data_IF_796069777902
#
_entry.id   IF_796069777902
#
_cell.length_a   1.000
_cell.length_b   1.000
_cell.length_c   1.000
_cell.angle_alpha   90.00
_cell.angle_beta   90.00
_cell.angle_gamma   90.00
#
_symmetry.space_group_name_H-M   'P 1'
#
loop_
_entity.id
_entity.type
_entity.pdbx_description
1 polymer ?
#
# COMPACT_ATOMS: atom_id res chain seq x y z
N UNK A 1 -13.84 -0.26 -26.77
CA UNK A 1 -13.21 0.58 -25.79
C UNK A 1 -11.88 0.41 -25.09
N UNK A 2 -11.36 1.69 -25.08
CA UNK A 2 -9.42 1.72 -25.07
C UNK A 2 -9.46 1.52 -24.00
N UNK A 3 -8.23 0.60 -24.89
CA UNK A 3 -6.67 -0.45 -23.66
C UNK A 3 -6.41 0.68 -22.98
N UNK A 4 -6.88 1.94 -23.24
CA UNK A 4 -6.33 3.02 -22.43
C UNK A 4 -6.13 3.02 -21.01
N UNK A 5 -6.99 2.72 -19.92
CA UNK A 5 -7.81 2.62 -18.72
C UNK A 5 -7.31 1.50 -17.64
N UNK A 6 -6.23 0.48 -18.06
CA UNK A 6 -6.57 -0.52 -17.17
C UNK A 6 -4.74 -0.27 -16.20
N UNK A 7 -4.57 0.87 -16.17
CA UNK A 7 -3.12 0.88 -15.07
C UNK A 7 -2.86 1.95 -14.65
N UNK A 8 -2.83 1.54 -13.10
CA UNK A 8 -2.13 1.97 -12.04
C UNK A 8 -2.18 0.81 -10.86
N UNK A 9 -1.58 -0.41 -10.87
CA UNK A 9 -1.70 -1.06 -9.96
C UNK A 9 -1.96 -1.06 -8.76
N UNK A 10 -1.08 -0.19 -8.32
CA UNK A 10 -0.83 0.63 -6.71
C UNK A 10 -2.03 1.49 -6.35
N UNK A 11 -2.58 2.89 -7.50
CA UNK A 11 -3.21 3.31 -6.91
C UNK A 11 -4.59 2.90 -7.71
N UNK A 12 -5.11 2.15 -8.88
CA UNK A 12 -6.30 1.23 -9.35
C UNK A 12 -6.62 0.46 -8.45
N UNK A 13 -5.91 0.00 -7.36
CA UNK A 13 -6.68 -0.55 -6.10
C UNK A 13 -8.04 0.09 -5.31
N UNK A 14 -7.74 1.47 -5.40
CA UNK A 14 -7.97 2.86 -4.70
C UNK A 14 -9.13 3.47 -5.67
N UNK A 15 -9.18 3.45 -7.03
CA UNK A 15 -10.16 3.73 -7.39
C UNK A 15 -11.60 3.46 -7.61
N UNK A 16 -12.11 4.05 -6.41
CA UNK A 16 -13.80 3.86 -5.84
C UNK A 16 -14.30 4.66 -6.17
N UNK A 17 -15.12 4.54 -6.53
CA UNK A 17 -16.71 5.16 -7.19
C UNK A 17 -16.95 5.72 -5.20
N UNK A 18 -17.67 7.01 -5.30
CA UNK A 18 -18.20 7.44 -3.66
C UNK A 18 -19.15 6.75 -3.21
N UNK A 19 -18.70 5.72 -2.36
CA UNK A 19 -19.78 4.93 -0.93
C UNK A 19 -19.36 6.03 0.29
N UNK A 20 -20.39 6.79 0.67
CA UNK A 20 -20.33 7.42 1.52
C UNK A 20 -19.62 6.98 2.72
N UNK A 21 -18.79 7.13 3.44
CA UNK A 21 -18.02 6.94 4.55
C UNK A 21 -19.27 6.65 5.73
N UNK A 22 -19.66 5.39 5.69
CA UNK A 22 -20.74 4.98 7.03
C UNK A 22 -19.42 5.11 7.97
N UNK A 23 -19.97 6.07 9.00
CA UNK A 23 -19.61 6.33 10.44
C UNK A 23 -18.71 4.99 10.78
N UNK A 24 -17.70 5.03 10.63
CA UNK A 24 -16.91 3.88 11.11
C UNK A 24 -17.47 3.72 12.61
N UNK A 25 -18.23 2.52 12.88
CA UNK A 25 -18.28 1.92 14.19
C UNK A 25 -17.00 2.10 15.07
N UNK A 26 -16.99 2.23 16.34
CA UNK A 26 -16.11 2.08 16.86
C UNK A 26 -15.36 0.45 16.84
N UNK A 27 -15.29 0.39 16.00
CA UNK A 27 -13.97 -0.71 15.46
C UNK A 27 -12.85 -0.95 15.95
N UNK A 28 -12.53 -1.64 16.22
CA UNK A 28 -10.58 -1.40 17.19
C UNK A 28 -9.37 -1.35 15.80
N UNK A 29 -8.99 -0.32 15.96
CA UNK A 29 -7.73 -0.75 14.77
C UNK A 29 -7.28 -2.04 15.39
N UNK A 30 -6.36 -2.54 13.84
CA UNK A 30 -5.65 -3.84 14.06
C UNK A 30 -4.82 -3.93 14.96
N UNK A 31 -4.20 -4.82 15.46
CA UNK A 31 -3.64 -4.96 16.53
C UNK A 31 -2.75 -4.76 16.27
N UNK A 32 -1.61 -3.99 16.67
CA UNK A 32 -0.61 -3.53 16.27
C UNK A 32 0.66 -4.12 17.79
N UNK A 33 1.96 -4.57 17.62
CA UNK A 33 2.42 -5.14 18.53
C UNK A 33 3.09 -3.40 19.10
N UNK A 34 3.89 -3.48 19.99
CA UNK A 34 4.41 -2.24 20.72
C UNK A 34 5.52 -1.67 19.51
N UNK A 35 4.56 -0.19 19.26
CA UNK A 35 5.10 0.64 18.18
C UNK A 35 6.39 1.49 18.42
N UNK A 36 7.18 0.97 19.65
CA UNK A 36 8.52 1.66 19.32
C UNK A 36 9.39 1.35 18.86
N UNK A 37 10.27 2.45 18.44
CA UNK A 37 11.50 1.96 16.85
C UNK A 37 11.68 0.82 17.19
N UNK A 38 12.56 0.75 18.53
CA UNK A 38 13.42 -0.69 18.51
C UNK A 38 12.72 -1.58 18.46
N UNK A 39 11.58 -2.15 18.48
CA UNK A 39 10.97 -3.14 17.89
C UNK A 39 10.27 -2.82 17.00
N UNK A 40 10.15 -1.87 16.10
CA UNK A 40 9.03 -2.31 14.51
C UNK A 40 10.11 -3.28 13.31
N UNK A 41 9.53 -3.83 12.92
CA UNK A 41 10.23 -4.73 11.95
C UNK A 41 11.07 -4.43 10.68
N UNK A 42 11.41 -3.23 10.75
CA UNK A 42 12.31 -2.56 9.65
C UNK A 42 12.84 -1.25 10.68
N UNK A 43 13.85 -0.69 9.77
CA UNK A 43 14.78 0.07 9.96
C UNK A 43 15.00 1.43 8.93
N UNK A 44 15.52 2.09 8.94
CA UNK A 44 16.21 3.52 7.68
C UNK A 44 17.09 2.47 6.80
N UNK A 45 17.17 2.85 5.55
CA UNK A 45 17.87 2.02 4.56
C UNK A 45 17.37 0.90 3.74
N UNK A 46 16.32 0.25 4.43
CA UNK A 46 15.78 -0.74 3.78
C UNK A 46 15.05 -0.81 2.32
N UNK A 47 15.33 -1.34 1.67
CA UNK A 47 14.81 -1.55 0.41
C UNK A 47 14.48 -3.02 -0.20
N UNK A 48 12.99 -3.21 -0.70
CA UNK A 48 11.96 -4.23 -1.18
C UNK A 48 11.89 -3.94 -3.22
N UNK A 49 12.44 -4.52 -3.81
CA UNK A 49 12.05 -4.66 -5.13
C UNK A 49 10.98 -5.53 -5.51
N UNK A 50 9.57 -5.26 -6.11
CA UNK A 50 8.89 -6.24 -6.73
C UNK A 50 9.11 -6.21 -8.48
N UNK A 51 8.96 -7.29 -9.02
CA UNK A 51 7.91 -7.63 -10.25
C UNK A 51 6.83 -7.53 -10.73
N UNK A 52 6.05 -6.70 -11.17
CA UNK A 52 4.42 -6.97 -11.75
C UNK A 52 3.89 -7.44 -12.68
N UNK A 53 3.79 -8.80 -12.41
CA UNK A 53 3.17 -9.43 -13.79
C UNK A 53 1.58 -9.32 -14.20
N UNK A 54 1.29 -8.88 -15.07
CA UNK A 54 -0.15 -9.70 -15.53
C UNK A 54 -0.22 -10.73 -16.83
N UNK A 55 -1.62 -11.10 -16.35
CA UNK A 55 -2.09 -12.37 -16.90
C UNK A 55 -3.54 -12.11 -17.61
N UNK A 56 -3.68 -12.45 -18.69
CA UNK A 56 -5.09 -12.45 -19.08
C UNK A 56 -5.19 -13.09 -20.51
N UNK A 57 -5.67 -13.81 -20.65
CA UNK A 57 -5.94 -15.16 -22.20
C UNK A 57 -4.63 -15.53 -21.98
N UNK A 58 -4.04 -14.88 -23.79
CA UNK A 58 -2.69 -14.97 -24.38
C UNK A 58 -1.52 -14.53 -23.32
N UNK A 59 -1.86 -13.50 -22.99
CA UNK A 59 -0.97 -12.32 -22.14
C UNK A 59 -0.65 -13.15 -21.35
N UNK A 60 0.82 -13.17 -20.95
CA UNK A 60 1.59 -13.28 -19.70
C UNK A 60 3.00 -12.98 -19.17
N UNK A 61 2.89 -11.77 -18.92
CA UNK A 61 4.44 -10.97 -18.99
C UNK A 61 4.65 -10.06 -17.32
N UNK A 62 5.74 -9.85 -17.48
CA UNK A 62 6.17 -8.80 -16.34
C UNK A 62 6.00 -7.75 -16.96
N UNK A 63 5.35 -6.94 -16.68
CA UNK A 63 4.79 -5.73 -17.38
C UNK A 63 5.41 -3.89 -16.36
N UNK A 64 5.60 -3.97 -15.57
CA UNK A 64 6.47 -3.28 -14.20
C UNK A 64 6.96 -3.62 -13.27
N UNK A 65 7.92 -2.56 -12.91
CA UNK A 65 8.63 -2.90 -11.23
C UNK A 65 7.82 -1.94 -10.30
N UNK A 66 7.91 -2.34 -9.12
CA UNK A 66 7.93 -1.29 -7.67
C UNK A 66 8.96 -1.72 -7.08
N UNK A 67 9.34 -0.34 -6.56
CA UNK A 67 10.35 -0.25 -5.69
C UNK A 67 9.86 0.53 -4.11
N UNK A 68 10.31 -0.21 -3.07
CA UNK A 68 9.55 0.64 -1.99
C UNK A 68 11.12 0.98 -0.64
N UNK A 69 11.23 1.91 -0.61
CA UNK A 69 12.31 1.94 0.59
C UNK A 69 11.71 2.87 2.00
N UNK A 70 12.22 2.67 3.09
CA UNK A 70 12.56 3.47 4.04
C UNK A 70 13.80 3.82 4.53
N UNK A 71 13.74 5.31 4.78
CA UNK A 71 15.11 6.06 5.89
C UNK A 71 14.49 7.05 6.32
N UNK A 72 15.41 7.01 6.92
CA UNK A 72 15.16 8.25 8.50
C UNK A 72 16.12 9.09 7.77
N UNK A 73 15.09 10.70 8.10
CA UNK A 73 15.26 12.18 7.20
C UNK A 73 14.69 12.99 8.47
N UNK A 74 14.75 13.92 8.30
CA UNK A 74 14.63 15.30 9.58
C UNK A 74 13.38 15.81 8.75
N UNK A 75 11.95 15.93 9.33
CA UNK A 75 11.34 17.11 8.82
C UNK A 75 10.74 17.54 9.91
N UNK A 76 10.29 19.29 9.60
CA UNK A 76 10.03 20.05 11.00
C UNK A 76 11.46 19.79 12.14
N UNK A 77 12.32 19.63 12.02
CA UNK A 77 13.15 19.74 13.11
C UNK A 77 13.04 17.86 14.35
N UNK A 78 12.11 17.26 13.63
CA UNK A 78 12.25 15.92 14.27
C UNK A 78 12.69 14.64 13.12
N UNK A 79 13.17 14.32 14.02
CA UNK A 79 14.12 12.75 13.16
C UNK A 79 12.75 11.77 12.72
N UNK A 80 11.75 11.37 11.46
CA UNK A 80 10.99 10.63 11.26
C UNK A 80 11.44 9.80 10.01
N UNK A 81 10.70 8.52 10.00
CA UNK A 81 10.69 7.83 8.81
C UNK A 81 10.02 8.89 7.42
N UNK A 82 10.74 8.23 6.62
CA UNK A 82 10.30 8.59 5.11
C UNK A 82 10.18 7.61 4.36
N UNK A 83 9.34 6.89 4.35
CA UNK A 83 8.92 5.98 3.10
C UNK A 83 8.52 6.73 1.72
N UNK A 84 9.33 5.83 0.20
CA UNK A 84 9.20 5.92 -0.58
C UNK A 84 8.61 4.61 -1.51
N UNK A 85 7.60 4.46 -1.92
CA UNK A 85 6.91 3.83 -3.03
C UNK A 85 7.06 4.10 -4.28
N UNK A 86 7.55 3.51 -5.44
CA UNK A 86 7.75 3.66 -6.52
C UNK A 86 7.36 2.42 -8.03
N UNK A 87 6.55 2.76 -8.37
CA UNK A 87 6.04 1.61 -9.76
C UNK A 87 5.79 2.82 -11.11
N UNK A 88 6.45 1.70 -11.96
CA UNK A 88 6.93 2.34 -13.16
C UNK A 88 6.48 0.89 -14.29
N UNK A 89 5.89 1.55 -15.22
CA UNK A 89 5.85 0.27 -16.65
C UNK A 89 7.50 0.12 -16.64
N UNK A 90 7.73 -0.99 -17.45
CA UNK A 90 8.74 -1.61 -18.04
C UNK A 90 9.14 -0.86 -19.34
N UNK A 91 9.93 -0.27 -19.59
CA UNK A 91 10.78 0.19 -20.92
C UNK A 91 9.55 0.17 -21.90
N UNK A 92 9.93 -1.46 -22.14
CA UNK A 92 9.64 -1.92 -23.62
C UNK A 92 7.95 -1.86 -23.97
N UNK A 93 7.16 -2.08 -22.73
CA UNK A 93 5.49 -1.57 -22.71
C UNK A 93 5.70 0.13 -22.62
N UNK A 94 6.61 0.56 -22.38
CA UNK A 94 5.80 2.25 -22.33
C UNK A 94 5.25 2.59 -23.76
N UNK A 95 5.62 2.07 -24.28
CA UNK A 95 5.31 2.55 -25.59
C UNK A 95 3.34 2.04 -25.89
N UNK A 96 2.81 1.32 -25.02
CA UNK A 96 1.61 0.42 -25.18
C UNK A 96 1.02 1.06 -24.10
N UNK A 97 1.73 1.47 -22.90
CA UNK A 97 0.80 1.92 -21.74
C UNK A 97 2.17 2.49 -21.09
N UNK A 98 1.82 3.71 -20.40
CA UNK A 98 2.97 4.25 -19.22
C UNK A 98 2.01 4.50 -18.28
N UNK A 99 2.80 3.74 -17.12
CA UNK A 99 2.28 4.19 -15.66
C UNK A 99 3.19 4.28 -15.22
N UNK A 100 3.27 5.69 -14.26
CA UNK A 100 5.01 6.07 -13.24
C UNK A 100 3.38 6.47 -11.94
N UNK A 101 3.71 5.81 -10.74
CA UNK A 101 3.21 6.36 -9.33
C UNK A 101 4.57 6.31 -8.38
N UNK A 102 4.72 7.55 -7.71
CA UNK A 102 5.40 7.93 -6.69
C UNK A 102 4.16 8.68 -5.41
N UNK A 103 4.70 7.62 -4.62
CA UNK A 103 3.69 7.71 -3.55
C UNK A 103 5.20 8.41 -2.28
N UNK A 104 5.07 9.43 -1.66
CA UNK A 104 6.04 9.45 -0.19
C UNK A 104 5.39 9.36 0.99
N UNK A 105 5.46 8.61 1.84
CA UNK A 105 5.26 9.43 3.59
C UNK A 105 5.90 9.37 4.60
N UNK A 106 5.93 10.56 5.27
CA UNK A 106 6.58 10.62 6.41
C UNK A 106 5.96 10.47 7.72
N UNK A 107 6.63 9.65 8.61
CA UNK A 107 5.63 9.26 9.97
C UNK A 107 6.63 9.02 11.12
N UNK A 108 6.05 9.13 12.25
CA UNK A 108 6.61 9.03 13.36
C UNK A 108 7.51 7.61 13.48
N UNK A 109 9.05 7.71 13.94
CA UNK A 109 9.17 6.52 14.96
C UNK A 109 9.16 5.75 15.80
N UNK A 110 8.04 6.44 16.86
CA UNK A 110 7.36 6.04 17.84
C UNK A 110 6.30 5.83 17.12
N UNK A 111 5.13 5.12 17.56
CA UNK A 111 4.12 5.24 16.86
C UNK A 111 3.44 5.11 15.56
N UNK A 112 4.08 5.08 14.58
CA UNK A 112 3.78 5.30 12.77
C UNK A 112 2.65 6.51 12.78
N UNK A 113 2.84 7.41 13.02
CA UNK A 113 1.70 8.31 12.86
C UNK A 113 2.23 9.04 11.70
N UNK A 114 1.17 9.28 10.60
CA UNK A 114 1.61 10.04 9.37
C UNK A 114 1.54 11.36 10.12
N UNK A 115 2.29 11.81 9.19
CA UNK A 115 2.85 13.75 9.21
C UNK A 115 2.48 14.26 7.68
N UNK A 116 3.03 13.66 7.21
CA UNK A 116 2.98 13.85 5.71
C UNK A 116 3.08 12.79 4.32
N UNK A 117 2.18 13.56 3.29
CA UNK A 117 2.10 12.41 2.33
C UNK A 117 2.14 13.21 1.02
N UNK A 118 2.75 12.46 -0.13
CA UNK A 118 2.63 12.96 -1.42
C UNK A 118 2.16 12.21 -2.45
N UNK A 119 1.76 12.27 -3.22
CA UNK A 119 1.64 11.34 -4.28
C UNK A 119 2.10 12.08 -5.48
N UNK A 120 2.36 11.62 -6.50
CA UNK A 120 2.01 11.97 -7.56
C UNK A 120 2.19 10.64 -9.16
N UNK A 121 0.67 10.55 -9.56
CA UNK A 121 1.13 9.80 -10.68
C UNK A 121 0.78 9.92 -12.62
N UNK A 122 0.76 9.78 -13.13
CA UNK A 122 0.69 9.81 -14.43
C UNK A 122 0.74 8.03 -14.81
N UNK A 123 -0.79 7.88 -15.36
CA UNK A 123 -1.93 7.39 -16.92
C UNK A 123 -1.77 7.77 -17.88
N UNK A 124 -0.55 7.37 -18.65
CA UNK A 124 -0.60 7.83 -20.70
C UNK A 124 -0.64 9.27 -20.40
N UNK A 125 -2.16 10.44 -20.51
CA UNK A 125 -2.03 11.86 -20.22
C UNK A 125 -2.53 12.13 -18.98
N UNK A 126 -3.02 11.68 -18.28
CA UNK A 126 -3.70 11.88 -17.22
C UNK A 126 -2.77 11.88 -15.99
N UNK A 127 -2.60 12.91 -15.30
CA UNK A 127 -1.41 13.63 -14.32
C UNK A 127 -2.34 13.87 -12.98
N UNK A 128 -2.46 13.45 -11.81
CA UNK A 128 -2.56 13.68 -10.72
C UNK A 128 -1.29 14.25 -9.42
N UNK A 129 -1.68 14.99 -8.84
CA UNK A 129 -0.66 15.41 -7.64
C UNK A 129 -1.44 15.46 -6.41
N UNK A 130 -0.96 14.76 -5.28
CA UNK A 130 -2.18 15.05 -4.14
C UNK A 130 -0.86 15.51 -3.20
N UNK A 131 -0.75 16.60 -2.16
CA UNK A 131 0.13 16.68 -0.56
C UNK A 131 -1.16 16.41 0.16
N UNK A 132 -1.04 15.35 1.17
CA UNK A 132 -1.90 15.87 2.52
C UNK A 132 -0.81 16.21 4.04
N UNK A 133 -1.46 16.63 4.48
CA UNK A 133 -0.40 17.55 5.91
C UNK A 133 -1.23 16.85 7.26
N UNK A 134 -0.99 15.60 7.82
CA UNK A 134 -1.77 15.52 9.12
C UNK A 134 -1.56 16.30 9.95
N UNK A 135 -2.45 17.30 10.71
CA UNK A 135 -2.76 17.65 11.91
C UNK A 135 -3.34 16.87 12.98
N UNK A 136 -2.34 16.58 13.90
CA UNK A 136 -2.73 16.15 14.81
C UNK A 136 -3.07 16.67 16.41
N UNK A 137 -3.28 17.69 16.46
CA UNK A 137 -3.75 19.23 17.07
C UNK A 137 -4.61 18.76 18.31
N UNK A 138 -4.98 18.33 19.15
CA UNK A 138 -6.08 18.11 20.29
C UNK A 138 -7.41 18.71 19.82
N UNK A 139 -8.54 18.01 19.16
CA UNK A 139 -9.71 18.90 19.12
C UNK A 139 -9.62 19.97 17.58
N UNK A 140 -8.67 19.61 17.01
CA UNK A 140 -8.62 19.90 15.69
C UNK A 140 -7.88 18.96 14.79
N UNK A 141 -7.81 17.65 14.96
CA UNK A 141 -7.40 16.42 14.18
C UNK A 141 -8.08 16.93 12.74
N UNK A 142 -7.44 16.72 11.97
CA UNK A 142 -8.06 16.62 10.33
C UNK A 142 -6.46 16.48 9.20
N UNK A 143 -7.15 16.31 7.73
CA UNK A 143 -5.84 16.05 6.88
C UNK A 143 -6.57 17.39 6.24
N UNK A 144 -4.74 18.58 5.75
CA UNK A 144 -5.25 19.21 5.20
C UNK A 144 -4.71 18.92 3.99
N UNK A 145 -5.55 18.26 2.65
CA UNK A 145 -5.20 18.31 1.11
C UNK A 145 -5.06 19.81 0.32
N UNK A 146 -4.34 19.31 -0.55
CA UNK A 146 -4.07 20.25 -1.52
C UNK A 146 -3.51 19.21 -2.62
N UNK A 147 -4.23 19.44 -3.84
CA UNK A 147 -5.22 18.32 -4.90
C UNK A 147 -4.89 18.90 -5.99
N UNK A 148 -4.13 18.40 -6.96
CA UNK A 148 -3.97 18.58 -8.41
C UNK A 148 -4.52 17.10 -9.65
N UNK A 149 -5.57 17.43 -10.84
CA UNK A 149 -5.17 16.65 -11.41
C UNK A 149 -5.47 17.37 -12.73
N UNK A 150 -4.93 16.32 -14.25
CA UNK A 150 -5.27 17.26 -15.56
C UNK A 150 -6.64 17.13 -15.68
N UNK A 151 -7.69 16.94 -15.05
CA UNK A 151 -9.08 17.31 -15.30
C UNK A 151 -10.33 18.14 -14.36
N UNK A 152 -9.51 18.86 -12.74
CA UNK A 152 -10.21 19.80 -12.19
C UNK A 152 -9.09 20.57 -12.02
N UNK A 153 -8.39 20.51 -11.98
CA UNK A 153 -7.05 21.48 -12.20
C UNK A 153 -6.72 21.54 -10.60
N UNK A 154 -5.82 22.47 -9.84
CA UNK A 154 -5.65 22.62 -8.49
C UNK A 154 -6.80 22.98 -7.86
N UNK A 155 -6.76 22.37 -6.55
CA UNK A 155 -7.91 22.46 -5.29
C UNK A 155 -7.88 22.32 -3.95
N UNK A 156 -8.19 22.84 -3.03
CA UNK A 156 -7.97 21.94 -1.50
C UNK A 156 -9.05 21.30 -1.12
N UNK A 157 -8.89 20.29 0.11
CA UNK A 157 -9.96 19.59 1.02
C UNK A 157 -9.33 19.79 2.04
N UNK A 158 -10.18 19.23 3.09
CA UNK A 158 -10.13 19.69 4.81
C UNK A 158 -10.91 17.53 5.11
N UNK A 159 -10.20 16.67 5.33
CA UNK A 159 -10.53 15.36 5.22
C UNK A 159 -10.10 14.89 6.60
N UNK A 160 -11.38 14.07 7.41
CA UNK A 160 -11.17 13.42 8.71
C UNK A 160 -10.01 13.09 9.13
N UNK A 161 -9.53 13.01 10.40
CA UNK A 161 -8.27 12.09 10.59
C UNK A 161 -8.63 11.13 11.98
N UNK A 162 -8.90 10.32 11.78
CA UNK A 162 -9.43 9.11 12.81
C UNK A 162 -8.25 8.71 13.35
N UNK A 163 -8.26 7.77 13.99
CA UNK A 163 -7.14 7.46 15.00
C UNK A 163 -6.59 6.13 14.10
N UNK A 164 -7.15 5.37 13.21
CA UNK A 164 -7.04 4.28 12.26
C UNK A 164 -6.52 4.73 10.86
N UNK A 165 -6.05 5.74 10.26
CA UNK A 165 -6.15 6.63 9.02
C UNK A 165 -4.52 6.36 8.40
N UNK A 166 -4.41 5.99 7.65
CA UNK A 166 -2.81 5.88 7.38
C UNK A 166 -2.73 6.62 5.51
N UNK A 167 -1.69 6.34 5.23
CA UNK A 167 -1.46 6.36 3.83
C UNK A 167 -0.66 5.10 3.34
N UNK A 168 -0.87 5.01 1.65
CA UNK A 168 -0.97 3.73 1.61
C UNK A 168 0.50 3.36 1.73
N UNK A 169 2.03 4.21 1.55
CA UNK A 169 3.30 3.77 2.47
C UNK A 169 3.33 3.59 3.37
N UNK A 170 2.10 4.21 4.48
CA UNK A 170 2.54 4.06 5.96
C UNK A 170 1.62 2.72 6.34
N UNK A 171 0.88 2.73 5.72
CA UNK A 171 -0.01 0.82 5.99
C UNK A 171 0.73 0.15 5.61
N UNK A 172 1.49 -0.24 4.74
CA UNK A 172 2.54 -1.01 4.98
C UNK A 172 3.31 -1.21 5.69
N UNK A 173 3.91 0.05 6.09
CA UNK A 173 4.89 -0.52 7.43
C UNK A 173 4.01 -0.91 8.68
N UNK A 174 2.48 -0.62 8.70
CA UNK A 174 2.04 -0.98 9.95
C UNK A 174 1.38 -2.48 9.78
N UNK A 175 1.01 -2.53 8.60
CA UNK A 175 1.12 -4.39 8.52
C UNK A 175 2.13 -5.25 8.64
N UNK A 176 3.36 -4.74 8.51
CA UNK A 176 4.85 -5.58 9.28
C UNK A 176 4.72 -5.51 11.20
N UNK A 177 4.32 -5.14 11.71
CA UNK A 177 3.94 -4.31 13.04
C UNK A 177 2.83 -5.22 13.66
N UNK A 178 1.89 -6.23 12.97
CA UNK A 178 0.56 -6.65 13.34
C UNK A 178 1.06 -7.53 14.48
N UNK A 179 0.04 -7.35 15.48
CA UNK A 179 -0.04 -8.34 16.66
C UNK A 179 -0.54 -9.74 16.02
N UNK A 180 0.13 -10.80 14.76
CA UNK A 180 -0.38 -11.94 14.68
C UNK A 180 -0.80 -12.82 15.60
N UNK A 181 -0.78 -13.07 16.73
CA UNK A 181 -0.57 -13.65 18.26
C UNK A 181 -2.38 -13.10 18.59
N UNK A 182 -2.91 -11.96 18.05
CA UNK A 182 -4.43 -11.21 18.28
C UNK A 182 -5.04 -11.41 17.37
N UNK A 183 -4.76 -11.90 16.15
CA UNK A 183 -5.51 -12.18 14.96
C UNK A 183 -6.21 -13.13 14.82
N UNK A 184 -7.45 -13.38 14.46
CA UNK A 184 -8.38 -14.25 14.17
C UNK A 184 -8.59 -14.46 13.00
N UNK A 185 -8.21 -15.54 12.19
CA UNK A 185 -8.80 -15.86 10.92
C UNK A 185 -10.11 -15.69 10.44
N UNK A 186 -10.21 -15.37 9.41
CA UNK A 186 -11.64 -14.66 9.43
C UNK A 186 -11.75 -13.12 9.76
N UNK A 187 -11.72 -13.04 10.56
CA UNK A 187 -11.74 -11.46 11.76
C UNK A 187 -11.82 -10.50 10.58
N UNK A 188 -12.50 -9.55 10.57
CA UNK A 188 -12.87 -8.07 9.82
C UNK A 188 -12.13 -7.15 11.08
N UNK A 189 -11.45 -6.36 10.33
CA UNK A 189 -10.88 -5.38 10.95
C UNK A 189 -10.58 -3.85 10.10
N UNK A 190 -10.56 -2.78 10.17
CA UNK A 190 -11.30 -1.62 9.26
C UNK A 190 -9.56 -0.80 9.40
N UNK A 191 -9.12 -0.44 8.46
CA UNK A 191 -8.07 0.53 8.14
C UNK A 191 -8.62 1.86 7.11
N UNK A 192 -8.71 2.82 7.51
CA UNK A 192 -8.77 4.03 6.54
C UNK A 192 -7.30 4.66 6.16
N UNK A 193 -7.73 5.02 5.12
CA UNK A 193 -6.62 5.78 4.09
C UNK A 193 -7.31 7.73 3.17
N UNK A 194 -6.32 7.91 3.21
CA UNK A 194 -6.80 9.08 2.12
C UNK A 194 -6.62 8.96 0.78
N UNK A 195 -7.09 8.84 -0.35
CA UNK A 195 -7.06 9.49 -1.28
C UNK A 195 -7.88 10.29 -2.15
N UNK A 196 -7.42 11.42 -3.04
CA UNK A 196 -8.01 12.13 -3.56
C UNK A 196 -8.19 13.29 -2.39
N UNK A 197 -9.77 13.69 -2.59
CA UNK A 197 -10.66 14.49 -1.90
C UNK A 197 -11.61 13.54 -0.40
N UNK A 198 -11.39 12.45 -0.52
CA UNK A 198 -12.08 11.63 0.61
C UNK A 198 -10.88 10.68 1.05
N UNK A 199 -11.78 10.46 2.21
CA UNK A 199 -11.55 8.89 2.87
C UNK A 199 -11.70 7.56 2.98
N UNK A 200 -11.57 6.87 2.62
CA UNK A 200 -11.83 5.30 2.33
C UNK A 200 -11.35 4.01 3.98
N UNK A 201 -12.69 3.74 3.98
CA UNK A 201 -12.22 2.58 4.72
C UNK A 201 -11.69 0.95 4.04
N UNK A 202 -10.91 0.53 4.23
CA UNK A 202 -10.33 -0.90 3.76
C UNK A 202 -10.87 -1.74 5.19
N UNK A 203 -10.86 -3.13 4.41
CA UNK A 203 -11.54 -4.08 5.10
C UNK A 203 -10.11 -5.37 4.88
N UNK A 204 -9.47 -5.43 6.10
CA UNK A 204 -8.50 -6.71 6.13
C UNK A 204 -9.02 -7.56 6.88
N UNK A 205 -8.77 -8.81 6.17
CA UNK A 205 -9.14 -10.23 6.67
C UNK A 205 -7.35 -11.15 6.81
N UNK A 206 -7.26 -11.50 8.18
CA UNK A 206 -5.82 -12.68 8.62
C UNK A 206 -6.94 -13.76 8.13
N UNK A 207 -6.00 -14.60 6.77
CA UNK A 207 -6.39 -15.80 6.43
C UNK A 207 -5.81 -17.05 6.52
N UNK A 208 -4.83 -17.02 7.76
CA UNK A 208 -3.72 -17.66 8.59
C UNK A 208 -2.29 -17.59 8.08
N UNK A 209 -2.03 -18.85 8.35
CA UNK A 209 -0.04 -19.34 7.61
C UNK A 209 -0.52 -20.33 6.35
N UNK A 210 0.49 -19.75 5.35
CA UNK A 210 0.75 -21.14 4.25
C UNK A 210 1.89 -20.64 3.33
N UNK A 211 2.72 -22.09 3.17
CA UNK A 211 3.65 -21.75 2.41
C UNK A 211 3.30 -21.40 0.84
N UNK A 212 4.08 -20.45 0.22
CA UNK A 212 4.34 -19.37 -0.84
C UNK A 212 5.47 -19.72 -1.65
N UNK A 213 5.19 -20.36 -2.62
CA UNK A 213 6.01 -20.75 -3.98
C UNK A 213 6.46 -19.82 -4.74
N UNK A 214 7.72 -18.39 -4.31
CA UNK A 214 7.99 -17.38 -5.02
C UNK A 214 8.87 -17.57 -6.17
N UNK A 215 8.72 -17.47 -7.86
CA UNK A 215 9.50 -17.47 -8.89
C UNK A 215 11.17 -16.96 -8.19
N UNK A 216 12.00 -17.86 -8.82
CA UNK A 216 13.19 -16.98 -8.32
C UNK A 216 13.65 -16.63 -7.10
N UNK A 217 12.78 -16.72 -5.90
CA UNK A 217 13.21 -16.79 -5.04
C UNK A 217 13.40 -18.23 -3.98
N UNK A 218 12.24 -18.94 -4.50
CA UNK A 218 11.85 -20.43 -3.35
C UNK A 218 10.70 -20.32 -3.08
N UNK A 219 10.87 -21.28 -1.99
CA UNK A 219 9.26 -21.57 -1.24
C UNK A 219 9.81 -20.72 0.23
N UNK A 220 8.67 -19.54 0.72
CA UNK A 220 8.09 -18.86 1.69
C UNK A 220 7.29 -19.40 2.83
N UNK A 221 7.40 -19.26 4.23
CA UNK A 221 6.44 -19.39 5.27
C UNK A 221 5.90 -18.27 5.01
N UNK A 222 4.36 -17.97 5.10
CA UNK A 222 3.56 -16.68 5.06
C UNK A 222 2.59 -16.93 5.78
N UNK A 223 1.94 -15.65 6.17
CA UNK A 223 0.78 -14.80 6.78
C UNK A 223 0.26 -14.36 5.61
N UNK A 224 -0.95 -14.90 5.03
CA UNK A 224 -1.97 -14.60 4.43
C UNK A 224 -2.99 -13.53 4.72
N UNK A 225 -3.18 -12.54 3.65
CA UNK A 225 -4.37 -11.44 3.88
C UNK A 225 -4.97 -11.45 2.89
N UNK A 226 -6.35 -11.33 2.89
CA UNK A 226 -7.35 -10.57 2.27
C UNK A 226 -7.70 -8.86 2.69
N UNK A 227 -7.37 -8.11 1.33
CA UNK A 227 -7.94 -6.54 1.38
C UNK A 227 -8.96 -6.56 0.67
N UNK A 228 -10.29 -5.74 1.17
CA UNK A 228 -11.30 -5.86 0.19
C UNK A 228 -11.00 -4.31 -0.73
N UNK A 229 -11.55 -4.84 -1.82
CA UNK A 229 -11.40 -3.86 -2.85
C UNK A 229 -12.88 -3.67 -3.32
N UNK A 230 -13.14 -2.21 -2.92
CA UNK A 230 -14.25 -1.55 -3.69
C UNK A 230 -14.14 -1.75 -5.42
N UNK A 231 -15.45 -1.89 -5.63
CA UNK A 231 -15.64 -2.16 -7.26
C UNK A 231 -15.34 -0.51 -8.08
N UNK A 232 -15.02 -1.11 -8.99
CA UNK A 232 -14.42 0.38 -9.94
C UNK A 232 -14.17 0.43 -10.92
N UNK A 233 -13.62 1.47 -11.65
CA UNK A 233 -13.22 1.38 -13.37
C UNK A 233 -12.36 -0.23 -13.36
N UNK A 234 -11.45 -1.19 -12.79
CA UNK A 234 -10.67 -1.56 -12.71
C UNK A 234 -10.52 -2.67 -12.15
N UNK A 235 -11.45 -2.49 -10.69
CA UNK A 235 -11.90 -3.57 -10.05
C UNK A 235 -13.12 -3.84 -10.32
N UNK A 236 -13.24 -5.54 -10.44
CA UNK A 236 -15.31 -5.98 -10.02
C UNK A 236 -15.60 -5.62 -8.81
N UNK A 237 -14.91 -5.85 -7.62
CA UNK A 237 -15.22 -5.86 -6.45
C UNK A 237 -16.10 -6.97 -5.84
N UNK A 238 -15.67 -7.94 -6.67
CA UNK A 238 -16.52 -9.23 -6.42
C UNK A 238 -15.36 -9.96 -6.13
N UNK A 239 -13.99 -9.57 -5.80
CA UNK A 239 -12.69 -10.42 -5.12
C UNK A 239 -12.27 -9.99 -4.65
N UNK A 240 -11.54 -10.32 -3.31
CA UNK A 240 -10.31 -9.76 -2.78
C UNK A 240 -9.14 -9.93 -3.19
N UNK A 241 -8.69 -8.72 -3.04
CA UNK A 241 -6.77 -8.55 -3.56
C UNK A 241 -6.92 -9.51 -1.88
N UNK A 242 -5.09 -9.77 -2.70
CA UNK A 242 -4.30 -11.28 -1.74
C UNK A 242 -3.39 -10.92 -1.53
N UNK A 243 -2.36 -10.64 -0.58
CA UNK A 243 -0.87 -10.41 0.28
C UNK A 243 -0.38 -11.44 1.06
N UNK A 244 0.30 -11.85 0.77
CA UNK A 244 1.27 -12.89 1.50
C UNK A 244 2.41 -12.24 1.92
N UNK A 245 2.60 -12.38 3.04
CA UNK A 245 3.91 -11.96 3.80
C UNK A 245 5.17 -12.82 4.51
N UNK A 246 6.05 -12.23 4.60
CA UNK A 246 7.33 -13.46 5.31
C UNK A 246 6.53 -13.91 6.75
N UNK A 247 6.27 -14.47 7.52
CA UNK A 247 6.50 -15.74 8.23
C UNK A 247 7.84 -15.51 9.33
N UNK A 248 8.21 -13.95 9.19
CA UNK A 248 9.53 -13.91 10.13
C UNK A 248 9.57 -12.23 10.86
N UNK A 249 10.40 -11.95 11.14
CA UNK A 249 10.36 -10.22 11.97
C UNK A 249 10.64 -9.75 11.45
N UNK A 250 10.96 -9.27 9.84
CA UNK A 250 10.79 -8.51 9.17
C UNK A 250 9.55 -8.25 8.34
N UNK A 251 8.72 -9.22 8.40
CA UNK A 251 7.06 -9.82 7.92
C UNK A 251 7.12 -8.76 6.94
N UNK A 252 7.85 -9.09 5.43
CA UNK A 252 8.19 -8.61 4.30
C UNK A 252 6.88 -8.74 3.20
N UNK A 253 6.27 -8.84 2.38
CA UNK A 253 5.38 -8.72 1.60
C UNK A 253 6.46 -9.60 0.19
N UNK A 254 6.03 -10.58 -0.14
CA UNK A 254 6.91 -11.87 -1.05
C UNK A 254 6.19 -11.72 -2.25
N UNK A 255 4.45 -11.71 -2.25
CA UNK A 255 3.99 -11.96 -3.04
C UNK A 255 2.86 -10.88 -2.93
N UNK A 256 2.04 -10.99 -3.75
CA UNK A 256 0.23 -9.93 -4.00
C UNK A 256 -0.25 -10.50 -5.54
N UNK A 257 -1.63 -10.72 -5.13
CA UNK A 257 -2.58 -10.85 -6.28
C UNK A 257 -3.70 -10.40 -6.11
N UNK A 258 -4.02 -9.74 -7.27
CA UNK A 258 -5.19 -8.37 -7.31
C UNK A 258 -6.07 -8.61 -9.07
N UNK A 259 -7.22 -9.71 -8.71
CA UNK A 259 -8.19 -9.87 -9.70
C UNK A 259 -8.21 -8.47 -10.03
N UNK A 260 -8.86 -8.62 -11.43
CA UNK A 260 -9.48 -7.41 -12.06
C UNK A 260 -10.77 -7.40 -13.29
N UNK A 261 -11.37 -6.61 -13.69
CA UNK A 261 -12.25 -6.78 -14.78
C UNK A 261 -11.55 -7.71 -15.72
N UNK A 262 -10.50 -7.05 -16.27
CA UNK A 262 -10.06 -7.90 -17.44
C UNK A 262 -8.75 -8.75 -16.95
N UNK A 263 -8.32 -9.85 -16.17
CA UNK A 263 -7.34 -10.40 -16.14
C UNK A 263 -6.56 -10.35 -14.60
N UNK A 264 -5.86 -10.62 -14.36
CA UNK A 264 -5.21 -10.58 -13.39
C UNK A 264 -3.52 -10.01 -12.75
N UNK A 265 -3.56 -9.27 -12.14
CA UNK A 265 -2.17 -8.65 -11.56
C UNK A 265 -1.95 -9.51 -10.67
N UNK A 266 -0.05 -10.06 -10.35
CA UNK A 266 0.34 -10.23 -9.53
C UNK A 266 1.36 -9.70 -9.33
N UNK A 267 2.35 -9.17 -8.09
CA UNK A 267 3.57 -8.85 -7.64
C UNK A 267 4.23 -10.16 -6.63
N UNK A 268 5.46 -10.16 -7.22
CA UNK A 268 6.38 -10.72 -6.88
C UNK A 268 7.80 -10.37 -6.44
N UNK A 269 8.06 -10.57 -5.30
CA UNK A 269 9.32 -10.05 -4.38
C UNK A 269 10.16 -10.49 -5.33
N UNK A 270 11.20 -9.47 -5.77
CA UNK A 270 12.64 -9.95 -7.00
C UNK A 270 13.90 -9.22 -6.09
N UNK A 271 13.65 -8.33 -5.14
CA UNK A 271 15.45 -8.16 -4.37
C UNK A 271 15.05 -7.47 -3.00
N UNK A 272 15.93 -7.04 -2.19
CA UNK A 272 15.75 -7.06 -0.70
C UNK A 272 16.56 -6.48 -0.48
N UNK A 273 17.41 -5.17 0.51
CA UNK A 273 18.74 -4.89 0.72
C UNK A 273 18.38 -4.11 2.24
N UNK A 274 19.14 -4.37 3.36
CA UNK A 274 19.11 -3.72 4.37
C UNK A 274 17.98 -3.62 5.59
N UNK A 275 17.42 -5.17 5.45
CA UNK A 275 16.75 -5.46 6.20
C UNK A 275 17.03 -5.74 7.80
N UNK A 276 15.91 -5.48 8.24
CA UNK A 276 16.67 -5.33 10.07
C UNK A 276 16.68 -6.60 10.35
N UNK A 277 16.08 -7.82 10.23
CA UNK A 277 16.10 -9.00 10.83
C UNK A 277 16.61 -9.88 9.71
N UNK A 278 17.27 -11.04 9.54
CA UNK A 278 17.51 -11.95 8.65
C UNK A 278 15.81 -12.44 8.07
N UNK A 279 16.14 -12.97 6.82
CA UNK A 279 14.93 -13.17 5.96
C UNK A 279 14.97 -15.07 6.52
N UNK A 280 14.65 -15.43 7.51
CA UNK A 280 13.97 -16.14 7.93
C UNK A 280 12.79 -17.20 8.06
N UNK A 281 12.22 -17.07 6.70
CA UNK A 281 11.13 -17.52 6.52
C UNK A 281 11.22 -18.57 5.46
N UNK A 282 12.22 -18.61 4.85
CA UNK A 282 12.43 -19.19 3.79
C UNK A 282 12.98 -21.15 4.45
N UNK A 283 11.97 -21.66 3.26
CA UNK A 283 12.02 -23.27 3.34
C UNK A 283 13.27 -23.67 2.13
N UNK A 284 14.12 -24.54 3.39
CA UNK A 284 15.05 -25.38 1.93
C UNK A 284 14.27 -26.34 1.34
#
# INVERSE_FOLDING_TARGET
>A
MSISKLFGVFAAIFMLSSVPAFAAGEGKCIPVRILKEENLAFKGGEKLVFTIHYKWGLINADVAQATLKVDTVVLNGRKVFHASLTGKTQRFYEKFFRVKEDLDSWFTRDGMRPMKFTRFAREGKYTCSNLYSYVHTPGNEHISASLSNSRKGEFSATLPLDKCTYDIPLMYYVLRNVDVDQLKEGEDYPMTFAVDDDVYTLHFKYLGRENKRIPEIGTVRCLKFSFEVVSGEVFSGESDLFGWFSDDENRIPVWFSAPMKVGQVQGRLRDWSELKNPFSSMIE
#
